data_IF_710001022383
#
_entry.id   IF_710001022383
#
_cell.length_a   1.000
_cell.length_b   1.000
_cell.length_c   1.000
_cell.angle_alpha   90.00
_cell.angle_beta   90.00
_cell.angle_gamma   90.00
#
_symmetry.space_group_name_H-M   'P 1'
#
loop_
_entity.id
_entity.type
_entity.pdbx_description
1 polymer ?
#
# COMPACT_ATOMS: atom_id res chain seq x y z
N UNK A 1 8.40 13.87 1.44
CA UNK A 1 8.74 12.57 1.12
C UNK A 1 9.18 12.74 -0.12
N UNK A 2 9.78 12.16 -1.03
CA UNK A 2 10.28 12.00 -2.57
C UNK A 2 10.25 10.45 -2.45
N UNK A 3 10.92 9.95 -3.46
CA UNK A 3 10.76 8.42 -4.15
C UNK A 3 12.16 8.09 -3.23
N UNK A 4 12.75 8.95 -3.51
CA UNK A 4 14.54 8.56 -3.23
C UNK A 4 14.11 8.32 -1.37
N UNK A 5 14.12 9.02 -0.91
CA UNK A 5 14.17 9.37 0.40
C UNK A 5 13.46 8.13 1.10
N UNK A 6 12.04 7.79 0.16
CA UNK A 6 11.32 6.58 0.87
C UNK A 6 11.92 5.11 0.37
N UNK A 7 12.64 5.37 -0.75
CA UNK A 7 13.38 3.98 -1.21
C UNK A 7 14.55 3.09 -0.06
N UNK A 8 15.47 4.44 0.28
CA UNK A 8 16.47 4.55 1.29
C UNK A 8 15.95 3.78 2.57
N UNK A 9 14.67 4.13 3.34
CA UNK A 9 14.36 4.10 4.03
C UNK A 9 13.32 2.64 4.17
N UNK A 10 13.28 2.69 3.15
CA UNK A 10 12.43 0.72 2.66
C UNK A 10 13.44 0.02 2.95
N UNK A 11 14.49 0.15 2.23
CA UNK A 11 15.49 -0.45 2.18
C UNK A 11 16.12 -1.02 3.43
N UNK A 12 16.57 0.01 4.20
CA UNK A 12 16.88 -0.13 5.60
C UNK A 12 15.98 -1.01 6.44
N UNK A 13 14.79 -0.72 6.32
CA UNK A 13 13.58 -1.55 7.11
C UNK A 13 13.22 -2.86 6.61
N UNK A 14 13.87 -3.55 5.75
CA UNK A 14 13.69 -4.94 4.90
C UNK A 14 14.35 -5.94 6.64
N UNK A 15 13.61 -7.12 6.66
CA UNK A 15 13.92 -7.60 7.46
C UNK A 15 14.81 -8.80 7.01
N UNK A 16 15.98 -9.60 7.95
CA UNK A 16 17.21 -9.79 7.47
C UNK A 16 16.97 -11.06 6.50
N UNK A 17 17.53 -11.02 5.70
CA UNK A 17 17.41 -12.16 4.28
C UNK A 17 16.30 -11.50 3.73
N UNK A 18 15.64 -10.69 3.41
CA UNK A 18 14.36 -10.50 2.58
C UNK A 18 15.28 -9.93 1.37
N UNK A 19 13.98 -9.84 0.31
CA UNK A 19 14.91 -9.18 -1.02
C UNK A 19 13.67 -8.24 -1.46
N UNK A 20 14.01 -6.66 -1.85
CA UNK A 20 12.92 -6.02 -2.50
C UNK A 20 12.88 -6.68 -4.05
N UNK A 21 11.04 -6.71 -4.22
CA UNK A 21 11.21 -7.35 -5.39
C UNK A 21 10.56 -5.33 -6.37
N UNK A 22 9.48 -4.41 -5.10
CA UNK A 22 9.64 -3.43 -5.90
C UNK A 22 8.46 -2.40 -4.85
N UNK A 23 8.30 -1.10 -4.57
CA UNK A 23 7.58 -0.73 -4.02
C UNK A 23 6.87 0.62 -4.74
N UNK A 24 5.90 1.00 -4.34
CA UNK A 24 4.99 1.66 -4.96
C UNK A 24 3.85 2.65 -3.26
N UNK A 25 3.59 3.71 -4.01
CA UNK A 25 2.29 4.67 -2.98
C UNK A 25 1.03 3.98 -3.60
N UNK A 26 0.48 3.96 -2.32
CA UNK A 26 -0.91 4.02 -2.35
C UNK A 26 -2.21 4.77 -1.46
N UNK A 27 -2.71 5.46 -1.50
CA UNK A 27 -3.92 6.12 -0.54
C UNK A 27 -4.76 5.13 -0.45
N UNK A 28 -5.62 4.91 1.43
CA UNK A 28 -6.18 4.52 1.67
C UNK A 28 -7.84 5.84 1.93
N UNK A 29 -8.92 5.46 0.98
CA UNK A 29 -9.51 6.47 0.87
C UNK A 29 -10.53 7.06 2.84
N UNK A 30 -10.91 7.66 2.98
CA UNK A 30 -11.20 8.03 4.01
C UNK A 30 -12.71 7.46 4.25
N UNK A 31 -13.19 6.48 5.20
CA UNK A 31 -14.63 6.65 5.11
C UNK A 31 -15.93 7.37 5.00
N UNK A 32 -16.27 7.19 3.79
CA UNK A 32 -17.27 8.56 3.23
C UNK A 32 -18.21 8.72 4.33
N UNK A 33 -18.58 7.90 5.57
CA UNK A 33 -19.63 7.97 6.16
C UNK A 33 -19.13 9.01 7.25
N UNK A 34 -17.97 9.01 7.84
CA UNK A 34 -17.40 10.61 8.55
C UNK A 34 -17.86 11.72 7.61
N UNK A 35 -18.55 11.90 6.67
CA UNK A 35 -18.53 12.96 5.71
C UNK A 35 -19.80 13.87 6.53
N UNK A 36 -20.49 12.53 6.82
CA UNK A 36 -21.62 13.40 7.85
C UNK A 36 -21.57 13.68 8.98
N UNK A 37 -20.44 12.84 9.56
CA UNK A 37 -20.15 13.40 10.95
C UNK A 37 -18.92 14.97 11.22
N UNK A 38 -18.25 15.07 10.22
CA UNK A 38 -17.40 16.15 10.83
C UNK A 38 -17.19 16.74 8.98
N UNK A 39 -18.13 16.81 7.97
CA UNK A 39 -18.07 17.37 7.16
C UNK A 39 -16.70 17.21 5.99
N UNK A 40 -16.11 18.32 5.11
CA UNK A 40 -15.27 18.06 4.48
C UNK A 40 -14.30 17.58 5.14
N UNK A 41 -13.59 17.96 6.73
CA UNK A 41 -12.55 17.37 7.56
C UNK A 41 -12.41 15.61 7.03
N UNK A 42 -13.53 15.09 6.91
CA UNK A 42 -13.11 13.53 6.73
C UNK A 42 -12.16 13.06 5.75
N UNK A 43 -11.48 14.26 4.90
CA UNK A 43 -10.69 14.26 3.82
C UNK A 43 -9.22 14.26 4.95
N UNK A 44 -9.01 14.17 6.21
CA UNK A 44 -7.98 14.74 7.17
C UNK A 44 -7.86 12.90 7.68
N UNK A 45 -9.08 12.18 7.45
CA UNK A 45 -8.42 10.78 7.58
C UNK A 45 -8.47 9.71 6.89
N UNK A 46 -8.16 10.21 5.68
CA UNK A 46 -7.36 9.63 4.56
C UNK A 46 -6.18 9.14 5.12
N UNK A 47 -5.66 7.94 4.88
CA UNK A 47 -4.02 7.28 4.96
C UNK A 47 -2.85 6.93 4.17
N UNK A 48 -1.94 7.78 3.93
CA UNK A 48 -0.93 7.66 2.55
C UNK A 48 -0.03 5.93 3.10
N UNK A 49 0.16 5.52 2.01
CA UNK A 49 1.52 4.21 2.42
C UNK A 49 2.00 4.25 1.65
N UNK A 50 3.38 4.14 1.91
CA UNK A 50 4.53 3.13 0.89
C UNK A 50 4.38 1.88 1.07
N UNK A 51 4.04 0.96 0.24
CA UNK A 51 4.06 -0.74 0.07
C UNK A 51 5.10 -0.57 -0.51
N UNK A 52 5.91 -1.69 0.23
CA UNK A 52 6.97 -2.42 -0.06
C UNK A 52 6.63 -3.71 -0.05
N UNK A 53 7.48 -4.50 -1.48
CA UNK A 53 6.97 -6.02 -1.95
C UNK A 53 8.13 -6.61 -1.63
N UNK A 54 8.55 -7.49 -1.18
CA UNK A 54 9.50 -8.82 -1.02
C UNK A 54 9.05 -10.22 -1.47
N UNK A 55 10.50 -10.82 -1.33
CA UNK A 55 10.51 -12.20 -1.56
C UNK A 55 9.17 -12.86 -0.36
N UNK A 56 9.39 -11.87 1.14
CA UNK A 56 8.24 -13.15 1.71
C UNK A 56 6.92 -12.21 2.19
N UNK A 57 7.22 -11.52 1.35
CA UNK A 57 5.42 -10.67 1.97
C UNK A 57 5.43 -9.26 1.64
N UNK A 58 4.62 -8.22 2.48
CA UNK A 58 4.51 -7.01 2.03
C UNK A 58 4.46 -5.87 2.94
N UNK A 59 5.00 -5.38 2.82
CA UNK A 59 5.16 -4.08 4.40
C UNK A 59 4.21 -2.74 4.00
N UNK A 60 3.67 -2.39 4.90
CA UNK A 60 2.41 -1.13 5.03
C UNK A 60 3.63 0.10 5.74
N UNK A 61 4.09 0.71 5.06
CA UNK A 61 4.60 1.67 5.35
C UNK A 61 3.81 3.21 5.62
N UNK A 62 3.33 3.63 6.77
CA UNK A 62 2.45 5.05 7.03
C UNK A 62 2.76 5.83 6.89
N UNK A 63 2.53 6.81 6.20
CA UNK A 63 2.46 8.27 6.84
C UNK A 63 1.47 8.76 7.18
N UNK A 64 2.63 9.95 7.94
CA UNK A 64 2.07 11.10 9.13
C UNK A 64 0.88 11.74 7.68
N UNK A 65 0.30 12.62 8.44
CA UNK A 65 -0.24 14.10 7.24
C UNK A 65 0.94 14.90 6.83
N UNK A 66 1.92 15.16 7.76
CA UNK A 66 3.33 16.25 7.56
C UNK A 66 4.27 15.09 6.26
N UNK A 67 3.66 13.68 6.08
CA UNK A 67 4.87 12.59 5.22
C UNK A 67 5.62 12.25 5.42
N UNK A 68 6.35 12.17 6.65
CA UNK A 68 6.81 11.20 7.27
C UNK A 68 6.33 9.70 7.60
N UNK A 69 7.23 8.56 7.74
CA UNK A 69 6.56 7.59 8.40
C UNK A 69 6.45 7.43 9.71
N UNK A 70 5.72 6.74 9.84
CA UNK A 70 4.76 6.67 11.85
C UNK A 70 4.55 5.42 11.46
N UNK A 71 3.79 4.72 10.99
CA UNK A 71 3.39 2.88 11.73
C UNK A 71 4.02 2.07 10.64
N UNK A 72 5.01 1.10 10.95
CA UNK A 72 4.74 -0.16 9.84
C UNK A 72 4.16 -1.93 10.17
N UNK A 73 3.68 -1.93 9.29
CA UNK A 73 3.02 -3.27 9.51
C UNK A 73 3.87 -3.89 8.17
N UNK A 74 4.24 -5.33 8.66
CA UNK A 74 4.68 -6.13 7.45
C UNK A 74 3.74 -7.47 8.02
N UNK A 75 3.40 -7.81 6.97
CA UNK A 75 2.55 -9.37 6.37
C UNK A 75 3.34 -10.36 5.59
N UNK A 76 3.59 -11.76 5.87
CA UNK A 76 3.64 -12.13 5.16
C UNK A 76 2.87 -12.81 4.55
N UNK A 77 2.62 -13.29 2.85
CA UNK A 77 2.28 -13.58 1.79
C UNK A 77 1.33 -14.69 2.36
N UNK A 78 1.73 -15.65 3.29
CA UNK A 78 1.01 -16.78 3.99
C UNK A 78 0.09 -15.76 4.96
N UNK A 79 -0.31 -14.71 5.47
CA UNK A 79 -0.85 -13.87 6.30
C UNK A 79 -2.14 -13.27 5.67
N UNK A 80 -2.14 -13.10 4.11
CA UNK A 80 -2.73 -12.62 3.54
C UNK A 80 -3.82 -13.78 3.05
N UNK A 81 -4.97 -13.61 3.59
CA UNK A 81 -6.08 -14.81 2.86
C UNK A 81 -6.46 -14.58 1.33
N UNK A 82 -6.37 -13.24 0.83
CA UNK A 82 -6.71 -12.54 -0.17
C UNK A 82 -6.62 -11.19 -0.92
N UNK A 83 -6.31 -10.95 -2.20
CA UNK A 83 -6.34 -9.51 -2.74
C UNK A 83 -7.22 -9.35 -4.01
N UNK A 84 -8.36 -8.57 -3.65
CA UNK A 84 -9.03 -7.88 -4.75
C UNK A 84 -8.33 -6.67 -5.75
N UNK A 85 -7.71 -7.05 -6.30
CA UNK A 85 -7.27 -5.71 -7.69
C UNK A 85 -8.56 -5.66 -8.61
N UNK A 86 -8.75 -4.11 -8.70
CA UNK A 86 -9.30 -3.79 -9.27
C UNK A 86 -9.18 -3.21 -11.18
N UNK A 87 -9.94 -2.31 -11.90
CA UNK A 87 -9.28 -2.22 -12.55
C UNK A 87 -9.11 -0.21 -12.75
N UNK A 88 -8.52 0.45 -12.95
CA UNK A 88 -8.36 2.05 -12.96
C UNK A 88 -7.80 2.80 -13.86
N UNK A 89 -7.27 3.88 -14.25
CA UNK A 89 -6.52 4.42 -15.55
C UNK A 89 -5.47 5.10 -14.70
N UNK A 90 -5.41 6.03 -13.36
CA UNK A 90 -4.96 6.45 -12.87
C UNK A 90 -3.88 5.91 -11.73
N UNK A 91 -4.82 5.16 -10.97
CA UNK A 91 -5.22 4.40 -9.70
C UNK A 91 -5.08 2.71 -9.98
N UNK A 92 -4.66 2.20 -9.20
CA UNK A 92 -5.30 0.68 -8.44
C UNK A 92 -6.04 0.15 -7.43
N UNK A 93 -6.97 0.40 -7.36
CA UNK A 93 -7.99 -0.42 -6.22
C UNK A 93 -7.43 -1.49 -5.85
N UNK A 94 -6.86 -1.62 -5.09
CA UNK A 94 -6.23 -3.03 -4.26
C UNK A 94 -7.20 -3.18 -2.61
N UNK A 95 -7.53 -4.07 -2.33
CA UNK A 95 -8.39 -4.83 -1.07
C UNK A 95 -7.77 -5.95 -0.54
N UNK A 96 -6.51 -6.03 0.56
CA UNK A 96 -6.19 -7.04 1.03
C UNK A 96 -7.04 -7.64 2.16
N UNK A 97 -7.40 -8.82 2.49
CA UNK A 97 -8.55 -9.17 3.53
C UNK A 97 -6.83 -10.27 4.19
N UNK A 98 -7.00 -10.34 5.18
CA UNK A 98 -5.62 -10.84 6.12
C UNK A 98 -6.46 -12.04 6.93
N UNK A 99 -6.14 -13.16 7.56
CA UNK A 99 -6.23 -14.12 8.46
C UNK A 99 -6.92 -13.69 9.28
N UNK A 100 -6.34 -12.81 10.18
CA UNK A 100 -6.81 -12.00 11.61
C UNK A 100 -7.99 -11.18 10.89
N UNK A 101 -8.91 -11.24 9.97
CA UNK A 101 -9.94 -10.40 9.47
C UNK A 101 -9.76 -9.11 9.63
N UNK A 102 -8.59 -8.80 9.67
CA UNK A 102 -7.96 -7.25 9.07
C UNK A 102 -8.20 -6.97 7.68
N UNK A 103 -8.70 -6.13 7.40
CA UNK A 103 -9.36 -5.56 5.72
C UNK A 103 -8.27 -3.97 5.43
N UNK A 104 -7.63 -3.75 4.52
CA UNK A 104 -6.45 -2.80 4.23
C UNK A 104 -7.69 -2.35 3.08
N UNK A 105 -8.01 -1.61 2.54
CA UNK A 105 -8.51 -0.90 1.31
C UNK A 105 -7.48 0.19 0.95
N UNK A 106 -6.80 -0.31 -0.65
CA UNK A 106 -5.73 0.94 -1.00
C UNK A 106 -6.41 1.04 -2.12
N UNK A 107 -5.56 2.59 -2.80
CA UNK A 107 -5.71 3.01 -4.21
C UNK A 107 -3.79 2.97 -4.88
N UNK A 108 -3.04 2.32 -5.53
CA UNK A 108 -1.73 2.19 -5.70
C UNK A 108 -1.97 3.52 -7.20
N UNK A 109 -0.52 4.17 -6.75
CA UNK A 109 -0.71 5.19 -8.21
C UNK A 109 -0.24 4.34 -8.75
N UNK A 110 -0.64 4.45 -10.31
CA UNK A 110 -0.17 3.71 -11.63
C UNK A 110 0.73 5.16 -12.66
N UNK A 111 0.10 6.44 -12.76
CA UNK A 111 0.43 7.34 -13.41
C UNK A 111 0.21 8.87 -13.00
N UNK A 112 0.62 9.83 -13.44
CA UNK A 112 0.56 11.39 -13.24
C UNK A 112 0.99 12.15 -12.35
N UNK A 113 1.64 11.23 -11.03
CA UNK A 113 2.36 11.93 -10.45
C UNK A 113 4.11 11.66 -10.36
N UNK A 114 5.09 12.42 -10.58
CA UNK A 114 6.25 12.12 -11.09
C UNK A 114 7.14 11.69 -10.15
N UNK A 115 6.97 12.32 -9.02
CA UNK A 115 7.69 12.20 -7.48
C UNK A 115 6.96 11.43 -6.69
N UNK A 116 6.25 10.54 -7.31
CA UNK A 116 5.80 8.91 -6.08
C UNK A 116 5.89 8.29 -7.03
N UNK A 117 6.35 6.96 -6.10
CA UNK A 117 6.71 5.34 -6.55
C UNK A 117 5.12 4.78 -7.15
N UNK A 118 5.23 4.70 -8.36
CA UNK A 118 4.30 4.14 -9.23
C UNK A 118 4.35 2.34 -8.86
N UNK A 119 3.06 1.56 -8.95
CA UNK A 119 2.98 0.56 -9.19
C UNK A 119 3.40 0.00 -10.26
N UNK A 120 4.76 -1.16 -10.61
CA UNK A 120 5.02 -1.27 -11.76
C UNK A 120 3.99 -2.95 -11.97
N UNK A 121 4.36 -3.58 -13.38
CA UNK A 121 3.72 -4.59 -13.92
C UNK A 121 4.16 -5.87 -13.26
N UNK A 122 5.06 -6.11 -13.12
CA UNK A 122 6.42 -6.69 -12.49
C UNK A 122 6.20 -7.24 -11.24
N UNK A 123 6.32 -5.68 -10.29
CA UNK A 123 5.40 -6.39 -9.03
C UNK A 123 4.45 -6.21 -8.69
N UNK A 124 3.19 -6.09 -9.38
CA UNK A 124 2.04 -6.49 -9.43
C UNK A 124 2.01 -8.14 -9.51
N UNK A 125 2.78 -8.42 -10.91
CA UNK A 125 2.83 -9.95 -10.79
C UNK A 125 2.97 -10.68 -10.04
N UNK A 126 3.84 -10.13 -9.29
CA UNK A 126 4.27 -11.00 -7.96
C UNK A 126 3.62 -10.51 -7.01
N UNK A 127 2.46 -9.78 -6.51
CA UNK A 127 1.65 -9.84 -5.62
C UNK A 127 0.22 -11.00 -5.99
N UNK A 128 0.09 -10.99 -7.44
CA UNK A 128 -0.87 -11.60 -8.22
C UNK A 128 -0.49 -13.42 -8.15
N UNK A 129 0.87 -13.85 -8.01
CA UNK A 129 1.28 -14.82 -7.92
C UNK A 129 0.99 -15.71 -6.35
N UNK A 130 1.53 -14.53 -5.13
CA UNK A 130 1.83 -15.32 -4.25
C UNK A 130 0.41 -14.74 -3.29
N UNK A 131 -0.42 -14.00 -3.70
CA UNK A 131 -1.21 -13.74 -2.59
C UNK A 131 -2.77 -14.41 -3.91
N UNK A 132 -3.70 -14.96 -3.10
CA UNK A 132 -4.84 -15.57 -3.61
C UNK A 132 -6.36 -14.42 -4.30
N UNK A 133 -6.46 -14.24 -5.20
CA UNK A 133 -7.07 -13.70 -5.87
C UNK A 133 -8.77 -13.46 -5.49
N UNK A 134 -9.11 -13.06 -4.80
CA UNK A 134 -10.58 -12.55 -4.54
C UNK A 134 -11.50 -12.37 -5.48
N UNK A 135 -12.63 -12.79 -6.13
CA UNK A 135 -13.33 -13.06 -6.96
C UNK A 135 -14.22 -11.96 -6.88
#
# INVERSE_FOLDING_TARGET
MNKEQAKEYIEESLNDGDSLIGFFQAVSPPNFWLFFLIGPFFVLSMKTYFLAVTEKGISFHKLSLLGKFKEHDFFEFNDIESVKIGKGVLQRPMKFKFKNNRKIKIKAQLKGVDKVAKLLPDVQQHIERNIPLAQ
#
